data_IF_563137423530
#
_entry.id   IF_563137423530
#
_cell.length_a   1.000
_cell.length_b   1.000
_cell.length_c   1.000
_cell.angle_alpha   90.00
_cell.angle_beta   90.00
_cell.angle_gamma   90.00
#
_symmetry.space_group_name_H-M   'P 1'
#
loop_
_entity.id
_entity.type
_entity.pdbx_description
1 polymer ?
#
# COMPACT_ATOMS: atom_id res chain seq x y z
N UNK A 1 54.12 -126.20 13.86
CA UNK A 1 53.07 -126.78 14.52
C UNK A 1 52.54 -126.60 16.04
N UNK A 2 51.37 -125.50 16.19
CA UNK A 2 51.25 -125.21 17.29
C UNK A 2 51.81 -124.26 18.06
N UNK A 3 51.45 -123.11 18.77
CA UNK A 3 50.00 -122.71 19.13
C UNK A 3 49.95 -121.44 19.44
N UNK A 4 49.02 -120.33 19.02
CA UNK A 4 49.29 -118.84 19.91
C UNK A 4 48.30 -118.94 20.77
N UNK A 5 49.07 -118.51 21.95
CA UNK A 5 48.04 -117.57 22.64
C UNK A 5 48.61 -116.01 23.45
N UNK A 6 46.84 -115.31 23.61
CA UNK A 6 46.87 -114.06 23.51
C UNK A 6 46.65 -113.80 25.19
N UNK A 7 47.12 -111.93 25.34
CA UNK A 7 46.38 -110.75 26.15
C UNK A 7 47.53 -109.85 26.69
N UNK A 8 47.02 -108.76 26.70
CA UNK A 8 46.07 -108.02 26.65
C UNK A 8 46.21 -106.82 26.33
N UNK A 9 45.67 -105.47 25.63
CA UNK A 9 45.22 -104.50 25.60
C UNK A 9 44.54 -103.63 26.92
N UNK A 10 44.48 -102.98 27.47
CA UNK A 10 45.00 -101.72 26.89
C UNK A 10 44.90 -100.50 28.24
N UNK A 11 46.40 -99.74 27.61
CA UNK A 11 46.33 -97.94 27.94
C UNK A 11 45.06 -97.64 29.39
N UNK A 12 45.86 -96.39 30.04
CA UNK A 12 46.19 -95.08 29.83
C UNK A 12 46.60 -94.18 30.99
N UNK A 13 47.46 -93.39 30.43
CA UNK A 13 47.66 -91.97 30.58
C UNK A 13 48.19 -91.01 30.28
N UNK A 14 47.78 -89.67 30.23
CA UNK A 14 47.39 -88.26 29.71
C UNK A 14 48.50 -87.64 30.10
N UNK A 15 49.47 -86.89 29.73
CA UNK A 15 50.01 -85.26 29.97
C UNK A 15 49.86 -84.38 29.29
N UNK A 16 48.55 -83.95 29.25
CA UNK A 16 47.98 -82.11 28.91
C UNK A 16 49.60 -81.23 28.63
N UNK A 17 49.75 -80.39 28.62
CA UNK A 17 48.90 -79.28 27.57
C UNK A 17 49.87 -78.13 27.32
N UNK A 18 50.48 -77.45 26.40
CA UNK A 18 50.70 -76.02 26.31
C UNK A 18 49.51 -75.55 24.67
N UNK A 19 49.03 -74.58 25.23
CA UNK A 19 47.61 -73.75 24.40
C UNK A 19 48.79 -72.71 23.95
N UNK A 20 48.33 -72.87 22.36
CA UNK A 20 48.13 -71.27 21.76
C UNK A 20 46.49 -71.13 21.52
N UNK A 21 46.39 -70.10 22.86
CA UNK A 21 45.07 -69.58 22.55
C UNK A 21 45.29 -68.35 21.80
N UNK A 22 45.11 -67.88 20.94
CA UNK A 22 44.51 -66.54 19.74
C UNK A 22 43.54 -65.83 21.00
N UNK A 23 43.96 -65.23 21.70
CA UNK A 23 42.71 -64.08 22.55
C UNK A 23 42.37 -62.83 21.55
N UNK A 24 41.22 -62.80 20.86
CA UNK A 24 40.68 -61.65 20.22
C UNK A 24 40.49 -61.05 21.84
N UNK A 25 41.35 -59.61 21.46
CA UNK A 25 40.90 -58.29 22.23
C UNK A 25 39.41 -58.00 22.09
N UNK A 26 38.53 -57.64 22.95
CA UNK A 26 36.87 -56.84 23.01
C UNK A 26 37.09 -55.79 22.45
N UNK A 27 38.11 -55.14 22.84
CA UNK A 27 38.61 -53.88 22.74
C UNK A 27 38.30 -53.11 21.49
N UNK A 28 38.29 -53.54 20.36
CA UNK A 28 38.47 -53.14 18.87
C UNK A 28 36.71 -52.46 18.71
N UNK A 29 35.72 -53.68 18.94
CA UNK A 29 34.53 -53.21 18.34
C UNK A 29 33.82 -52.21 19.36
N UNK A 30 34.30 -51.69 20.42
CA UNK A 30 33.50 -50.88 21.36
C UNK A 30 33.83 -49.43 21.27
N UNK A 31 35.10 -49.35 20.40
CA UNK A 31 35.73 -48.06 20.36
C UNK A 31 35.68 -47.81 18.97
N UNK A 32 34.95 -48.21 17.66
CA UNK A 32 34.39 -48.20 16.30
C UNK A 32 33.22 -47.64 16.66
N UNK A 33 32.24 -48.35 17.86
CA UNK A 33 31.07 -47.77 17.59
C UNK A 33 30.53 -46.24 18.31
N UNK A 34 31.77 -45.91 19.05
CA UNK A 34 31.77 -44.72 19.70
C UNK A 34 32.62 -43.92 18.59
N UNK A 35 32.82 -44.03 17.85
CA UNK A 35 33.48 -43.04 17.09
C UNK A 35 32.45 -42.99 16.10
N UNK A 36 31.82 -44.05 15.79
CA UNK A 36 30.81 -43.57 14.68
C UNK A 36 29.60 -42.92 15.03
N UNK A 37 29.24 -43.04 16.46
CA UNK A 37 28.47 -42.44 17.11
C UNK A 37 28.49 -41.02 17.30
N UNK A 38 29.96 -40.60 17.25
CA UNK A 38 30.42 -39.36 18.05
C UNK A 38 30.14 -38.35 16.58
N UNK A 39 30.73 -38.80 14.98
CA UNK A 39 30.79 -38.62 14.03
C UNK A 39 29.07 -38.43 13.91
N UNK A 40 28.30 -39.22 14.26
CA UNK A 40 26.34 -38.92 13.95
C UNK A 40 26.47 -38.02 14.77
N UNK A 41 26.79 -37.89 16.17
CA UNK A 41 26.27 -36.51 16.69
C UNK A 41 27.16 -35.09 16.45
N UNK A 42 27.83 -35.19 15.73
CA UNK A 42 28.78 -34.38 15.08
C UNK A 42 28.13 -33.64 13.65
N UNK A 43 27.97 -34.81 12.89
CA UNK A 43 26.79 -34.75 12.00
C UNK A 43 25.38 -33.87 12.40
N UNK A 44 25.17 -34.67 13.03
CA UNK A 44 23.39 -33.82 13.88
C UNK A 44 23.35 -33.08 14.19
N UNK A 45 24.57 -32.29 14.82
CA UNK A 45 24.67 -31.01 15.13
C UNK A 45 25.42 -30.44 13.74
N UNK A 46 25.78 -30.39 12.98
CA UNK A 46 26.41 -29.63 12.12
C UNK A 46 25.09 -29.28 11.26
N UNK A 47 24.20 -30.30 11.03
CA UNK A 47 23.03 -30.54 10.35
C UNK A 47 22.15 -29.44 11.06
N UNK A 48 21.77 -29.86 12.09
CA UNK A 48 20.50 -29.03 13.37
C UNK A 48 21.64 -27.46 13.23
N UNK A 49 22.56 -26.87 13.10
CA UNK A 49 23.34 -26.01 12.92
C UNK A 49 22.76 -25.23 11.43
N UNK A 50 23.16 -25.76 10.45
CA UNK A 50 23.13 -25.27 9.52
C UNK A 50 21.37 -25.58 8.98
N UNK A 51 20.61 -25.95 9.67
CA UNK A 51 19.03 -25.62 9.40
C UNK A 51 18.72 -24.61 10.40
N UNK A 52 19.17 -24.30 11.61
CA UNK A 52 18.66 -22.93 12.67
C UNK A 52 19.71 -21.93 11.78
N UNK A 53 20.32 -21.83 11.22
CA UNK A 53 21.07 -20.98 10.07
C UNK A 53 20.28 -20.47 8.85
N UNK A 54 19.85 -21.76 8.04
CA UNK A 54 19.07 -21.44 7.16
C UNK A 54 17.59 -21.28 7.60
N UNK A 55 17.01 -21.27 8.86
CA UNK A 55 15.35 -20.77 9.66
C UNK A 55 15.82 -19.17 9.65
N UNK A 56 17.08 -19.08 10.47
CA UNK A 56 17.30 -17.63 10.84
C UNK A 56 17.43 -16.30 9.54
N UNK A 57 17.96 -16.98 8.36
CA UNK A 57 18.16 -16.79 7.22
C UNK A 57 16.95 -16.13 6.56
N UNK A 58 15.38 -17.58 6.43
CA UNK A 58 14.51 -17.20 5.62
C UNK A 58 13.70 -16.07 6.71
N UNK A 59 14.02 -16.17 8.03
CA UNK A 59 13.17 -15.13 9.04
C UNK A 59 13.52 -13.61 8.52
N UNK A 60 15.10 -13.49 8.51
CA UNK A 60 15.41 -12.50 7.96
C UNK A 60 14.99 -11.74 6.51
N UNK A 61 15.16 -13.02 5.69
CA UNK A 61 14.51 -12.10 4.74
C UNK A 61 13.31 -11.62 4.69
N UNK A 62 12.52 -12.68 5.69
CA UNK A 62 10.97 -12.49 5.36
C UNK A 62 10.56 -11.30 6.11
N UNK A 63 11.18 -10.65 7.14
CA UNK A 63 11.23 -9.49 7.51
C UNK A 63 11.41 -8.65 6.97
N UNK A 64 12.61 -8.35 6.06
CA UNK A 64 12.98 -7.30 5.17
C UNK A 64 12.20 -7.17 3.80
N UNK A 65 12.05 -8.18 3.60
CA UNK A 65 10.98 -8.74 2.44
C UNK A 65 9.48 -8.03 3.11
N UNK A 66 8.93 -8.07 3.95
CA UNK A 66 7.75 -7.50 5.05
C UNK A 66 8.07 -6.12 5.23
N UNK A 67 8.99 -5.64 5.37
CA UNK A 67 9.78 -4.39 5.39
C UNK A 67 9.60 -3.65 4.34
N UNK A 68 9.98 -4.19 3.35
CA UNK A 68 9.76 -3.49 1.58
C UNK A 68 8.38 -2.99 1.09
N UNK A 69 7.63 -4.44 1.24
CA UNK A 69 6.71 -4.93 0.86
C UNK A 69 5.55 -3.90 1.95
N UNK A 70 5.31 -3.58 2.92
CA UNK A 70 4.96 -2.74 3.70
C UNK A 70 5.63 -1.56 3.56
N UNK A 71 6.26 -0.74 3.18
CA UNK A 71 6.65 0.36 2.42
C UNK A 71 5.92 0.98 1.31
N UNK A 72 6.00 -0.19 -0.03
CA UNK A 72 5.73 -0.12 -0.75
C UNK A 72 4.55 -0.40 -0.92
N UNK A 73 3.03 -1.13 -0.19
CA UNK A 73 1.97 -0.51 0.14
C UNK A 73 1.55 0.28 0.90
N UNK A 74 2.23 0.60 1.64
CA UNK A 74 1.54 1.90 2.35
C UNK A 74 1.39 2.97 1.82
N UNK A 75 2.29 3.32 1.00
CA UNK A 75 2.43 4.09 0.07
C UNK A 75 1.15 4.67 -0.59
N UNK A 76 -0.05 5.07 -0.18
CA UNK A 76 -0.93 4.87 -1.60
C UNK A 76 -0.95 5.69 -2.73
N UNK A 77 -0.58 5.16 -4.05
CA UNK A 77 -0.42 5.82 -5.39
C UNK A 77 -1.39 6.87 -5.15
N UNK A 78 -0.47 8.18 -5.70
CA UNK A 78 -1.78 9.44 -6.07
C UNK A 78 -2.39 8.41 -7.28
N UNK A 79 -3.67 8.86 -7.42
CA UNK A 79 -4.45 9.02 -8.65
C UNK A 79 -4.82 9.69 -9.43
N UNK A 80 -4.63 9.76 -10.34
CA UNK A 80 -4.92 10.46 -11.88
C UNK A 80 -5.62 9.85 -12.70
N UNK A 81 -6.47 10.87 -12.81
CA UNK A 81 -7.94 10.45 -13.70
C UNK A 81 -8.29 11.78 -14.58
N UNK A 82 -9.39 11.43 -15.15
CA UNK A 82 -10.50 12.13 -16.39
C UNK A 82 -11.67 12.24 -15.52
N UNK A 83 -12.33 13.32 -15.52
CA UNK A 83 -14.27 13.26 -15.51
C UNK A 83 -14.38 13.96 -16.17
N UNK A 84 -15.44 13.55 -17.51
CA UNK A 84 -16.17 14.65 -18.44
C UNK A 84 -17.60 14.36 -18.31
N UNK A 85 -17.78 15.39 -18.77
CA UNK A 85 -19.81 15.85 -18.85
C UNK A 85 -19.55 16.63 -20.30
N UNK A 86 -21.21 16.55 -20.79
CA UNK A 86 -21.15 16.99 -21.97
C UNK A 86 -22.10 18.30 -21.34
N UNK A 87 -22.15 19.35 -22.09
CA UNK A 87 -22.78 20.82 -21.86
C UNK A 87 -23.59 21.10 -23.15
N UNK A 88 -24.20 21.78 -23.13
CA UNK A 88 -24.52 22.39 -24.18
C UNK A 88 -24.69 24.12 -24.14
N UNK A 89 -23.74 25.08 -24.86
CA UNK A 89 -23.04 25.91 -25.28
C UNK A 89 -23.33 26.54 -26.53
N UNK A 90 -24.68 28.15 -26.62
CA UNK A 90 -25.07 28.04 -27.92
C UNK A 90 -25.78 27.34 -28.74
N UNK A 91 -26.31 26.40 -28.18
CA UNK A 91 -27.12 25.12 -28.79
C UNK A 91 -26.07 24.25 -29.61
N UNK A 92 -24.66 23.82 -29.35
CA UNK A 92 -23.87 22.99 -29.37
C UNK A 92 -23.16 22.32 -28.19
N UNK A 93 -23.48 20.93 -28.52
CA UNK A 93 -22.91 20.32 -27.74
C UNK A 93 -21.90 19.93 -27.50
N UNK A 94 -20.85 20.49 -26.41
CA UNK A 94 -19.86 20.41 -26.48
C UNK A 94 -19.53 19.23 -25.11
N UNK A 95 -17.97 18.59 -25.26
CA UNK A 95 -17.35 18.35 -23.97
C UNK A 95 -16.52 19.02 -23.00
N UNK A 96 -16.82 18.76 -21.97
CA UNK A 96 -15.89 19.43 -21.05
C UNK A 96 -15.42 18.25 -20.49
N UNK A 97 -13.60 18.06 -19.76
CA UNK A 97 -12.86 17.26 -19.87
C UNK A 97 -12.32 17.65 -18.50
N UNK A 98 -11.99 17.27 -17.68
CA UNK A 98 -11.38 17.69 -16.04
C UNK A 98 -10.76 16.63 -15.87
N UNK A 99 -9.14 17.05 -15.77
CA UNK A 99 -8.24 16.12 -15.17
C UNK A 99 -8.49 16.33 -13.71
N UNK A 100 -8.25 15.08 -13.14
CA UNK A 100 -8.27 15.04 -11.59
C UNK A 100 -6.94 14.65 -11.22
N UNK A 101 -6.36 14.75 -10.01
CA UNK A 101 -5.26 14.36 -9.47
C UNK A 101 -5.33 14.26 -7.86
N UNK A 102 -5.49 13.10 -7.39
CA UNK A 102 -5.88 12.75 -5.87
C UNK A 102 -4.89 11.99 -5.07
N UNK A 103 -4.28 13.31 -4.19
CA UNK A 103 -3.12 12.54 -3.14
C UNK A 103 -3.69 11.62 -1.63
N UNK A 104 -3.69 10.39 -1.39
CA UNK A 104 -4.63 10.26 -0.26
C UNK A 104 -3.33 10.30 1.02
N UNK A 105 -1.89 9.99 0.70
CA UNK A 105 -0.51 10.42 1.34
C UNK A 105 -0.65 11.82 2.03
N UNK A 106 -0.72 12.79 0.91
CA UNK A 106 -0.73 14.35 1.21
C UNK A 106 -2.19 14.79 1.54
N UNK A 107 -3.26 14.22 1.21
CA UNK A 107 -4.13 14.66 1.65
C UNK A 107 -5.10 15.61 0.85
N UNK A 108 -4.88 15.99 -0.58
CA UNK A 108 -5.24 16.79 -1.64
C UNK A 108 -5.70 16.15 -2.56
N UNK A 109 -6.21 17.21 -3.32
CA UNK A 109 -7.00 17.09 -4.11
C UNK A 109 -6.82 18.08 -5.36
N UNK A 110 -6.40 17.88 -6.52
CA UNK A 110 -6.35 18.58 -8.13
C UNK A 110 -7.13 18.37 -9.12
N UNK A 111 -7.82 19.16 -8.98
CA UNK A 111 -8.99 19.57 -10.27
C UNK A 111 -8.06 20.27 -11.54
N UNK A 112 -8.12 20.34 -12.64
CA UNK A 112 -7.64 20.94 -13.93
C UNK A 112 -9.15 21.12 -14.59
N UNK A 113 -9.58 22.13 -14.79
CA UNK A 113 -10.71 22.41 -15.36
C UNK A 113 -10.44 23.47 -16.61
N UNK A 114 -10.93 22.89 -17.74
CA UNK A 114 -10.40 23.55 -18.86
C UNK A 114 -11.55 24.62 -19.49
N UNK A 115 -10.93 25.01 -20.55
CA UNK A 115 -12.21 26.78 -21.24
C UNK A 115 -13.03 26.13 -21.11
N UNK A 116 -14.39 26.65 -20.37
CA UNK A 116 -15.73 25.76 -20.83
C UNK A 116 -16.61 26.85 -20.28
N UNK A 117 -17.70 27.33 -22.13
CA UNK A 117 -18.72 28.58 -21.46
C UNK A 117 -17.97 29.82 -22.34
N UNK A 118 -18.27 30.52 -21.49
CA UNK A 118 -17.43 31.99 -21.06
C UNK A 118 -16.49 31.96 -19.83
N UNK A 119 -16.22 30.79 -19.34
CA UNK A 119 -15.73 30.59 -17.65
C UNK A 119 -14.12 30.17 -18.21
N UNK A 120 -13.47 30.88 -17.64
CA UNK A 120 -11.73 30.96 -17.74
C UNK A 120 -11.45 29.52 -17.64
N UNK A 121 -10.22 28.86 -18.07
CA UNK A 121 -9.90 27.44 -17.67
C UNK A 121 -9.23 27.94 -15.86
N UNK A 122 -9.12 27.22 -14.88
CA UNK A 122 -8.86 27.00 -13.55
C UNK A 122 -8.40 25.58 -13.11
N UNK A 123 -7.54 26.00 -12.35
CA UNK A 123 -7.15 24.51 -11.20
C UNK A 123 -7.29 24.69 -10.18
N UNK A 124 -8.41 24.11 -9.40
CA UNK A 124 -8.85 24.24 -8.09
C UNK A 124 -7.57 23.27 -7.35
N UNK A 125 -7.26 23.47 -6.29
CA UNK A 125 -6.35 22.65 -5.34
C UNK A 125 -7.11 22.73 -3.90
N UNK A 126 -7.55 21.84 -3.42
CA UNK A 126 -7.94 21.25 -2.41
C UNK A 126 -7.38 20.51 -1.16
N UNK A 127 -6.92 21.73 -0.24
CA UNK A 127 -6.08 21.12 1.12
C UNK A 127 -6.59 20.41 2.21
N UNK A 128 -6.78 19.40 2.31
CA UNK A 128 -7.76 19.01 3.25
C UNK A 128 -7.05 19.02 4.65
N UNK A 129 -5.90 19.02 4.95
CA UNK A 129 -5.42 19.12 6.10
C UNK A 129 -5.17 20.48 6.57
N UNK A 130 -4.81 21.60 5.48
CA UNK A 130 -5.09 22.65 6.25
C UNK A 130 -6.50 23.49 6.15
N UNK A 131 -7.61 22.98 5.66
CA UNK A 131 -9.03 23.02 5.25
C UNK A 131 -9.14 24.73 4.27
N UNK A 132 -8.13 24.63 3.25
CA UNK A 132 -7.88 25.80 2.33
C UNK A 132 -8.45 25.06 1.28
N UNK A 133 -9.09 26.19 0.06
CA UNK A 133 -9.22 25.77 -1.28
C UNK A 133 -8.39 27.27 -2.16
N UNK A 134 -7.59 26.21 -2.81
CA UNK A 134 -6.91 27.69 -4.07
C UNK A 134 -7.87 27.45 -5.23
N UNK A 135 -8.18 28.64 -5.68
CA UNK A 135 -8.53 28.55 -7.68
C UNK A 135 -7.80 29.34 -7.71
N UNK A 136 -6.68 28.61 -8.78
CA UNK A 136 -5.60 29.23 -9.91
C UNK A 136 -6.29 29.66 -11.26
N UNK A 137 -6.38 30.93 -11.44
CA UNK A 137 -6.37 31.50 -12.86
C UNK A 137 -5.46 31.38 -13.01
N UNK A 138 -4.97 30.13 -14.54
CA UNK A 138 -4.15 30.32 -14.77
C UNK A 138 -4.04 31.33 -16.19
N UNK A 139 -4.72 32.00 -16.59
CA UNK A 139 -4.29 33.35 -17.66
C UNK A 139 -4.23 34.64 -17.05
N UNK A 140 -4.69 34.91 -15.70
CA UNK A 140 -4.16 36.19 -15.59
C UNK A 140 -3.06 36.13 -14.06
N UNK A 141 -2.81 34.80 -14.11
CA UNK A 141 -1.48 34.21 -12.94
C UNK A 141 -1.47 34.97 -11.77
N UNK A 142 -3.10 34.44 -10.85
CA UNK A 142 -3.47 34.84 -9.93
C UNK A 142 -4.18 33.66 -8.80
N UNK A 143 -4.06 33.43 -7.83
CA UNK A 143 -4.25 33.17 -6.74
C UNK A 143 -5.22 33.34 -5.83
N UNK A 144 -6.68 32.30 -6.20
CA UNK A 144 -7.90 33.17 -4.70
C UNK A 144 -7.87 31.78 -3.68
N UNK A 145 -7.52 32.42 -2.57
CA UNK A 145 -7.92 31.39 -1.41
C UNK A 145 -8.87 31.74 -0.69
N UNK A 146 -9.51 30.57 -0.32
CA UNK A 146 -11.02 30.42 0.37
C UNK A 146 -10.82 29.47 1.50
N UNK A 147 -11.75 29.11 2.10
CA UNK A 147 -11.73 28.29 3.28
C UNK A 147 -12.80 27.14 2.38
N UNK A 148 -12.57 25.54 2.76
CA UNK A 148 -12.77 24.49 2.59
C UNK A 148 -14.08 24.54 2.84
N UNK A 149 -15.03 23.46 2.08
CA UNK A 149 -16.20 23.47 2.72
C UNK A 149 -16.08 21.95 2.63
N UNK A 150 -16.25 21.19 3.74
CA UNK A 150 -16.12 19.74 4.17
C UNK A 150 -17.54 19.27 3.25
N UNK A 151 -18.29 20.13 3.17
CA UNK A 151 -20.05 19.58 3.60
C UNK A 151 -19.85 19.17 1.67
N UNK A 152 -19.48 19.59 0.87
CA UNK A 152 -19.79 20.03 -0.55
C UNK A 152 -18.22 19.07 -1.02
N UNK A 153 -17.52 19.08 -0.06
CA UNK A 153 -15.79 18.47 -1.46
C UNK A 153 -15.30 17.61 -0.10
N UNK A 154 -15.63 16.44 -0.32
CA UNK A 154 -15.13 15.49 0.42
C UNK A 154 -13.86 15.16 0.35
N UNK A 155 -12.73 14.31 1.80
CA UNK A 155 -11.59 14.21 1.90
C UNK A 155 -11.08 13.23 0.36
N UNK A 156 -10.05 12.43 -0.10
CA UNK A 156 -9.74 11.20 -0.58
C UNK A 156 -10.11 10.02 0.40
N UNK A 157 -11.32 9.40 0.06
CA UNK A 157 -11.81 8.32 0.61
C UNK A 157 -10.55 7.03 0.86
N UNK A 158 -10.97 6.31 1.83
CA UNK A 158 -10.84 4.92 1.96
C UNK A 158 -11.40 3.73 1.11
N UNK A 159 -11.28 2.57 1.42
CA UNK A 159 -11.79 1.98 0.71
C UNK A 159 -13.53 1.46 1.27
N UNK A 160 -13.16 1.65 2.80
CA UNK A 160 -14.38 1.65 3.61
C UNK A 160 -15.21 2.57 2.96
N UNK A 161 -14.89 4.10 3.53
CA UNK A 161 -15.67 5.23 3.26
C UNK A 161 -16.11 5.14 1.63
N UNK A 162 -15.58 4.45 0.74
CA UNK A 162 -15.91 4.27 -0.48
C UNK A 162 -16.92 3.30 -0.36
N UNK A 163 -17.09 2.44 -0.22
CA UNK A 163 -18.13 1.30 0.15
C UNK A 163 -19.44 2.10 0.70
N UNK A 164 -19.39 2.74 1.81
CA UNK A 164 -20.47 3.11 2.77
C UNK A 164 -21.18 4.54 1.75
N UNK A 165 -20.52 5.26 1.06
CA UNK A 165 -20.21 6.39 0.05
C UNK A 165 -21.66 5.80 -1.21
N UNK A 166 -21.12 4.38 -1.52
CA UNK A 166 -21.40 4.00 -2.47
C UNK A 166 -22.70 3.35 -1.83
N UNK A 167 -23.03 2.87 -1.17
CA UNK A 167 -24.16 2.27 -0.03
C UNK A 167 -25.23 3.79 0.24
N UNK A 168 -24.45 4.57 0.71
CA UNK A 168 -25.47 5.97 0.95
C UNK A 168 -26.01 6.61 -0.64
N UNK A 169 -25.17 5.99 -1.36
CA UNK A 169 -25.85 7.00 -2.71
C UNK A 169 -25.16 8.27 -2.67
N UNK A 170 -24.24 8.10 -2.19
CA UNK A 170 -23.73 9.41 -1.84
C UNK A 170 -22.54 10.28 -3.37
N UNK A 171 -22.39 8.58 -4.06
CA UNK A 171 -22.43 9.32 -5.52
C UNK A 171 -23.10 8.66 -6.26
N UNK A 172 -24.26 9.42 -6.22
CA UNK A 172 -25.10 9.22 -7.20
C UNK A 172 -25.43 10.12 -8.30
N UNK A 173 -25.49 9.75 -9.57
CA UNK A 173 -25.40 10.79 -10.36
C UNK A 173 -25.97 11.60 -10.99
N UNK A 174 -26.64 12.55 -9.81
CA UNK A 174 -27.33 13.94 -10.10
C UNK A 174 -26.04 15.00 -9.51
N UNK A 175 -25.16 15.49 -9.73
CA UNK A 175 -23.99 16.23 -9.65
C UNK A 175 -25.57 18.00 -9.83
N UNK A 176 -25.56 18.21 -8.36
CA UNK A 176 -26.02 19.77 -8.13
C UNK A 176 -25.51 21.40 -8.27
N UNK A 177 -25.89 21.92 -9.45
CA UNK A 177 -24.85 23.42 -9.82
C UNK A 177 -25.16 23.93 -8.72
N UNK A 178 -23.43 24.06 -7.90
CA UNK A 178 -23.66 25.33 -6.83
C UNK A 178 -22.98 26.72 -7.45
N UNK A 179 -23.61 27.72 -7.25
CA UNK A 179 -23.23 29.39 -7.82
C UNK A 179 -23.26 30.01 -6.18
N UNK A 180 -21.81 30.39 -6.28
CA UNK A 180 -21.24 31.39 -4.69
C UNK A 180 -20.60 32.36 -5.48
N UNK A 181 -20.75 33.78 -4.71
CA UNK A 181 -20.60 34.93 -4.92
C UNK A 181 -19.59 35.31 -3.69
N UNK A 182 -18.33 35.82 -4.59
CA UNK A 182 -17.21 36.14 -3.20
C UNK A 182 -16.42 37.82 -3.42
N UNK A 183 -16.04 38.00 -2.45
CA UNK A 183 -15.31 39.43 -2.54
C UNK A 183 -14.39 39.11 -1.91
N UNK A 184 -13.13 40.06 -2.68
CA UNK A 184 -11.87 39.67 -2.33
C UNK A 184 -11.64 40.51 -1.11
N UNK A 185 -11.10 40.04 0.32
CA UNK A 185 -10.99 40.77 1.69
C UNK A 185 -9.45 41.09 1.77
N UNK A 186 -8.12 40.48 0.92
CA UNK A 186 -7.10 41.13 0.64
C UNK A 186 -6.49 40.51 0.12
N UNK A 187 -5.08 40.70 -0.48
CA UNK A 187 -3.96 40.60 -0.92
C UNK A 187 -3.11 39.42 0.41
N UNK A 188 -2.74 38.31 -0.21
CA UNK A 188 -1.27 37.72 0.65
C UNK A 188 0.32 37.98 0.21
N UNK A 189 1.08 38.51 0.76
CA UNK A 189 2.36 38.26 0.52
C UNK A 189 2.66 37.06 0.37
N UNK A 190 4.18 36.75 -0.22
CA UNK A 190 4.76 35.11 -0.40
C UNK A 190 5.08 34.55 1.17
N UNK A 191 5.70 35.51 1.93
CA UNK A 191 5.71 35.02 3.13
C UNK A 191 4.44 34.40 4.14
N UNK A 192 3.27 35.01 3.43
CA UNK A 192 2.32 34.60 4.60
C UNK A 192 1.75 33.78 3.61
N UNK A 193 1.68 33.25 2.41
CA UNK A 193 1.41 32.06 1.60
C UNK A 193 1.62 30.76 2.25
N UNK A 194 3.64 31.09 2.50
CA UNK A 194 4.58 30.22 3.27
C UNK A 194 3.87 29.65 4.38
N UNK A 195 3.27 30.57 5.65
CA UNK A 195 2.83 30.49 7.29
C UNK A 195 1.51 29.91 6.84
N UNK A 196 1.02 29.31 5.98
CA UNK A 196 -0.16 28.42 5.47
C UNK A 196 0.10 27.39 5.74
N UNK A 197 1.49 26.41 5.92
CA UNK A 197 2.22 25.54 6.18
C UNK A 197 1.36 24.67 4.82
N UNK A 198 0.48 24.94 4.16
CA UNK A 198 -0.07 23.75 3.15
C UNK A 198 1.42 23.86 1.65
N UNK A 199 2.03 22.72 1.76
CA UNK A 199 2.59 22.32 0.52
C UNK A 199 2.31 22.83 -0.63
N UNK A 200 1.16 21.92 -1.05
CA UNK A 200 0.39 22.36 -2.46
C UNK A 200 -0.18 23.86 -2.51
N UNK A 201 -0.86 24.39 -1.78
CA UNK A 201 -1.13 25.74 -2.23
C UNK A 201 0.17 26.66 -2.41
N UNK A 202 1.38 25.75 -1.82
CA UNK A 202 2.52 27.14 -2.26
C UNK A 202 3.15 26.80 -2.85
N UNK A 203 3.03 24.90 -3.70
CA UNK A 203 3.75 24.70 -4.77
C UNK A 203 2.99 25.42 -6.27
N UNK A 204 1.37 25.72 -6.24
CA UNK A 204 0.86 26.31 -6.81
C UNK A 204 0.15 27.40 -6.81
N UNK A 205 0.79 28.85 -5.91
CA UNK A 205 0.64 30.42 -5.57
C UNK A 205 2.00 30.97 -5.35
N UNK A 206 3.13 30.40 -4.72
CA UNK A 206 4.27 31.51 -4.53
C UNK A 206 4.51 32.09 -5.47
N UNK A 207 4.39 31.85 -6.95
CA UNK A 207 4.54 33.06 -8.02
C UNK A 207 3.66 33.75 -8.44
N UNK A 208 2.43 33.89 -7.91
CA UNK A 208 0.82 33.90 -8.16
C UNK A 208 0.74 35.55 -7.43
N UNK A 209 0.12 35.98 -8.16
CA UNK A 209 -0.54 37.54 -6.93
C UNK A 209 -2.06 36.32 -6.35
N UNK A 210 -1.62 36.58 -4.28
CA UNK A 210 -2.41 35.26 -4.04
C UNK A 210 -3.75 36.50 -3.24
N UNK A 211 -5.14 36.44 -3.48
CA UNK A 211 -6.24 36.95 -2.61
C UNK A 211 -6.87 36.30 -2.12
N UNK A 212 -7.49 36.99 -0.76
CA UNK A 212 -8.18 36.24 0.29
C UNK A 212 -10.06 36.40 -0.40
N UNK A 213 -10.58 35.30 -0.17
CA UNK A 213 -12.01 35.37 -0.59
C UNK A 213 -12.87 35.26 0.61
N UNK A 214 -13.95 36.07 0.85
CA UNK A 214 -14.57 36.16 1.46
C UNK A 214 -16.41 36.12 0.89
N UNK A 215 -17.06 35.29 1.39
CA UNK A 215 -18.41 34.55 1.18
C UNK A 215 -19.09 36.30 0.69
N UNK A 216 -19.48 36.71 -0.20
CA UNK A 216 -20.82 37.86 -0.41
C UNK A 216 -22.00 37.27 0.40
N UNK A 217 -22.25 38.38 1.54
CA UNK A 217 -23.41 38.12 2.26
C UNK A 217 -24.83 37.58 2.23
N UNK A 218 -25.10 38.23 0.61
CA UNK A 218 -26.31 38.05 -0.19
C UNK A 218 -25.87 37.32 -1.56
N UNK A 219 -26.45 36.18 -1.88
CA UNK A 219 -26.88 35.48 -2.54
C UNK A 219 -28.19 34.86 -2.67
N UNK A 220 -29.17 35.75 -2.94
CA UNK A 220 -30.39 35.20 -3.25
C UNK A 220 -30.89 34.26 -4.24
N UNK A 221 -29.61 33.43 -4.75
CA UNK A 221 -29.84 32.37 -5.68
C UNK A 221 -30.17 31.35 -5.19
N UNK A 222 -31.66 31.10 -5.46
CA UNK A 222 -32.30 29.83 -4.53
C UNK A 222 -31.06 28.67 -5.51
N UNK A 223 -31.08 27.39 -4.72
CA UNK A 223 -30.24 26.65 -5.98
C UNK A 223 -30.95 25.89 -7.25
N UNK A 224 -29.97 26.24 -8.19
CA UNK A 224 -30.61 25.77 -9.49
C UNK A 224 -31.14 24.15 -9.29
N UNK A 225 -32.22 23.68 -9.09
CA UNK A 225 -32.23 22.29 -9.06
C UNK A 225 -32.41 22.04 -10.59
N UNK A 226 -32.01 21.19 -11.24
CA UNK A 226 -32.69 20.97 -12.19
C UNK A 226 -33.57 20.02 -12.68
N UNK A 227 -35.09 20.69 -12.48
CA UNK A 227 -36.05 19.87 -13.07
C UNK A 227 -36.20 19.20 -14.03
N UNK A 228 -36.01 17.87 -14.13
CA UNK A 228 -35.29 16.77 -15.26
C UNK A 228 -36.88 16.52 -15.47
N UNK A 229 -37.55 17.05 -16.90
CA UNK A 229 -38.56 16.88 -17.43
C UNK A 229 -38.40 15.57 -18.20
N UNK A 230 -38.15 14.52 -17.57
CA UNK A 230 -37.78 13.15 -18.19
C UNK A 230 -40.02 12.87 -18.40
N UNK A 231 -40.16 13.08 -19.45
CA UNK A 231 -41.82 12.63 -19.67
C UNK A 231 -41.74 10.81 -20.04
N UNK A 232 -42.07 10.66 -18.92
CA UNK A 232 -42.39 9.11 -18.57
C UNK A 232 -43.40 8.94 -19.72
N UNK A 233 -43.03 8.66 -21.06
CA UNK A 233 -43.86 7.77 -21.43
C UNK A 233 -44.86 6.80 -20.77
N UNK A 234 -45.51 6.76 -20.45
CA UNK A 234 -46.12 5.48 -20.19
C UNK A 234 -46.73 4.86 -21.62
N UNK A 235 -45.69 3.63 -21.79
CA UNK A 235 -46.47 2.82 -22.62
C UNK A 235 -47.79 2.47 -22.07
N UNK A 236 -48.63 2.20 -23.57
CA UNK A 236 -50.36 1.82 -23.50
C UNK A 236 -49.32 0.21 -23.48
#
# INVERSE_FOLDING_TARGET
>A
MTVFTTRSKETPEAKKVLDSAVCIEPNKYRRDETDAFARLRRHRAFTSCCLLLLILWLLIASFLAGIFFYRQFYKRPTFYGWCGTNFVQRGRTERLEQSLEISPDEYYERISVPRFGSNRPAIFVHDFKKNLTAIVDVLSNRCFLKDLERNLVAPPTSLIDLVEKMESGYYEHRPTVIRETYRVAGRLYENDVYKLHSMMINRHCARRTVFLLQKASRTTDRPYFIRDKRRVRKGV
#
